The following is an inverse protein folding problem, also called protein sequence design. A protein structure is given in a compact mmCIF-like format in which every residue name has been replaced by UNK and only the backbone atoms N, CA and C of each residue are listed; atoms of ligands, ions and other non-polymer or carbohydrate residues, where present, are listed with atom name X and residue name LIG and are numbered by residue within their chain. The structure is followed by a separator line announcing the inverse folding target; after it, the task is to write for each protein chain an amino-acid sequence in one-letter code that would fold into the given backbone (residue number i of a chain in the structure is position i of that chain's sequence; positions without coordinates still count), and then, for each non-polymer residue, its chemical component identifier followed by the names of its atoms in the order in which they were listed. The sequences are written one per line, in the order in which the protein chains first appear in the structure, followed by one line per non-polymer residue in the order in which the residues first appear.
data_IF_926190776681
#
_entry.id   IF_926190776681
#
_cell.length_a   1.000
_cell.length_b   1.000
_cell.length_c   1.000
_cell.angle_alpha   90.00
_cell.angle_beta   90.00
_cell.angle_gamma   90.00
#
_symmetry.space_group_name_H-M   'P 1'
#
loop_
_entity.id
_entity.type
_entity.pdbx_description
1 polymer ?
#
# COMPACT_ATOMS: atom_id res chain seq x y z
N UNK A 1 12.32 -4.03 -9.81
CA UNK A 1 12.91 -4.09 -8.75
C UNK A 1 12.14 -2.80 -7.54
N UNK A 2 11.78 -4.25 -6.05
CA UNK A 2 11.25 -3.74 -5.69
C UNK A 2 12.21 -3.27 -4.66
N UNK A 3 12.45 -1.46 -3.99
CA UNK A 3 12.98 -0.96 -3.66
C UNK A 3 12.62 -1.12 -1.97
N UNK A 4 12.95 -2.42 -1.10
CA UNK A 4 12.97 -2.42 0.14
C UNK A 4 13.56 -1.09 0.60
N UNK A 5 13.39 -0.92 1.53
CA UNK A 5 13.29 0.74 2.16
C UNK A 5 15.10 0.60 2.53
N UNK A 6 15.71 1.59 2.61
CA UNK A 6 16.81 2.20 2.78
C UNK A 6 17.32 1.36 4.44
N UNK A 7 18.13 1.27 4.59
CA UNK A 7 18.74 0.14 5.44
C UNK A 7 19.12 1.63 6.97
N UNK A 8 18.38 1.33 8.17
CA UNK A 8 18.72 1.74 9.35
C UNK A 8 17.34 2.86 9.92
N UNK A 9 16.19 2.73 9.38
CA UNK A 9 15.02 3.41 9.61
C UNK A 9 13.99 2.78 10.50
N UNK A 10 13.69 3.17 11.79
CA UNK A 10 12.63 1.87 12.24
C UNK A 10 11.32 2.23 11.17
N UNK A 11 10.91 0.91 10.24
CA UNK A 11 9.46 1.73 10.22
C UNK A 11 8.35 1.52 10.97
N UNK A 12 6.84 2.21 11.19
CA UNK A 12 6.34 2.72 11.90
C UNK A 12 5.31 0.89 11.63
N UNK A 13 4.74 0.72 12.55
CA UNK A 13 4.11 -0.75 12.60
C UNK A 13 2.48 -0.29 11.71
N UNK A 14 2.41 -0.94 11.06
CA UNK A 14 1.61 -0.91 9.99
C UNK A 14 -0.17 -0.78 10.88
N UNK A 15 -0.85 0.42 10.11
CA UNK A 15 -1.92 0.40 10.63
C UNK A 15 -2.78 1.02 9.42
N UNK A 16 -4.27 0.90 10.10
CA UNK A 16 -5.41 1.64 9.02
C UNK A 16 -4.89 3.59 9.43
N UNK A 17 -4.48 3.87 10.16
CA UNK A 17 -4.72 5.06 11.13
C UNK A 17 -3.32 5.33 10.74
N UNK A 18 -2.11 4.93 10.42
CA UNK A 18 -1.14 5.70 9.92
C UNK A 18 -0.58 5.24 8.88
N UNK A 19 -1.45 4.51 7.91
CA UNK A 19 -0.66 4.46 6.36
C UNK A 19 -0.08 5.51 5.29
N UNK A 20 -0.35 6.53 5.73
CA UNK A 20 0.78 7.67 5.52
C UNK A 20 2.15 7.49 5.69
N UNK A 21 2.21 7.59 6.90
CA UNK A 21 3.40 7.46 7.67
C UNK A 21 4.16 6.43 7.04
N UNK A 22 3.22 5.15 7.14
CA UNK A 22 3.97 3.57 6.44
C UNK A 22 4.98 4.11 4.95
N UNK A 23 3.51 4.63 4.51
CA UNK A 23 4.30 4.57 3.02
C UNK A 23 5.43 5.89 2.64
N UNK A 24 5.49 6.93 3.67
CA UNK A 24 5.99 7.88 3.35
C UNK A 24 7.82 7.34 4.43
N UNK A 25 7.18 6.61 4.87
CA UNK A 25 8.50 5.76 5.70
C UNK A 25 9.06 4.65 4.71
N UNK A 26 8.63 4.18 3.26
CA UNK A 26 8.97 3.81 2.06
C UNK A 26 9.54 3.98 0.98
N UNK A 27 9.74 5.83 1.48
CA UNK A 27 9.73 6.62 0.34
C UNK A 27 9.57 6.26 -1.10
N UNK A 28 8.20 6.15 -0.97
CA UNK A 28 6.86 5.75 -1.90
C UNK A 28 5.77 7.16 -2.27
N UNK A 29 5.89 7.67 -2.95
CA UNK A 29 4.69 8.46 -3.49
C UNK A 29 3.26 7.80 -3.31
N UNK A 30 2.12 8.98 -3.67
CA UNK A 30 0.47 8.16 -3.61
C UNK A 30 0.22 6.77 -4.68
N UNK A 31 0.78 7.29 -5.81
CA UNK A 31 0.60 6.64 -6.96
C UNK A 31 1.29 4.85 -6.82
N UNK A 32 2.38 4.90 -6.95
CA UNK A 32 3.63 3.78 -6.07
C UNK A 32 2.69 2.92 -5.33
N UNK A 33 2.52 3.78 -4.39
CA UNK A 33 1.53 2.76 -3.12
C UNK A 33 0.28 2.37 -3.36
N UNK A 34 -0.20 3.16 -3.60
CA UNK A 34 -2.03 2.84 -4.18
C UNK A 34 -2.39 1.65 -5.35
N UNK A 35 -1.31 2.70 -6.60
CA UNK A 35 -1.59 1.72 -7.51
C UNK A 35 -2.09 -0.40 -7.71
N UNK A 36 -0.91 -0.31 -6.44
CA UNK A 36 -0.47 -1.82 -6.40
C UNK A 36 -1.95 -2.35 -5.59
N UNK A 37 -2.56 -2.03 -4.81
CA UNK A 37 -3.80 -2.14 -4.29
C UNK A 37 -5.21 -1.78 -5.38
N UNK A 38 -4.85 -1.05 -6.55
CA UNK A 38 -6.06 -0.78 -7.43
C UNK A 38 -6.39 0.30 -7.34
N UNK A 39 -5.94 1.08 -6.57
CA UNK A 39 -6.59 2.03 -5.51
C UNK A 39 -6.09 3.82 -7.16
N UNK A 40 -6.51 4.32 -7.80
CA UNK A 40 -5.93 5.55 -8.30
C UNK A 40 -5.05 6.34 -7.25
N UNK A 41 -4.24 7.81 -7.61
CA UNK A 41 -3.64 8.18 -6.92
C UNK A 41 -4.54 9.46 -6.25
N UNK A 42 -5.56 9.76 -6.54
CA UNK A 42 -6.77 10.44 -6.42
C UNK A 42 -7.35 10.34 -5.19
N UNK A 43 -7.84 8.69 -5.36
CA UNK A 43 -8.14 8.02 -4.42
C UNK A 43 -7.42 7.77 -3.36
N UNK A 44 -6.23 6.91 -3.17
CA UNK A 44 -5.56 7.20 -2.13
C UNK A 44 -5.18 8.72 -1.62
N UNK A 45 -5.24 10.17 -2.41
CA UNK A 45 -5.17 11.10 -1.51
C UNK A 45 -5.99 11.27 -0.35
N UNK A 46 -7.17 10.65 -0.87
CA UNK A 46 -8.33 11.35 0.00
C UNK A 46 -8.56 10.05 1.18
N UNK A 47 -8.22 9.08 1.16
CA UNK A 47 -7.54 7.88 1.98
C UNK A 47 -6.64 8.39 2.97
N UNK A 48 -5.25 9.39 2.65
CA UNK A 48 -4.20 10.13 3.36
C UNK A 48 -4.90 11.18 3.99
N UNK A 49 -6.17 12.23 3.91
CA UNK A 49 -7.07 13.06 4.01
C UNK A 49 -7.76 12.83 4.87
N UNK A 50 -8.41 11.72 5.81
CA UNK A 50 -9.33 11.28 6.31
C UNK A 50 -10.56 10.26 6.11
N UNK A 51 -10.80 10.12 4.56
CA UNK A 51 -11.77 9.37 4.32
C UNK A 51 -11.40 8.11 4.53
N UNK A 52 -12.51 7.22 4.67
CA UNK A 52 -12.62 5.83 5.29
C UNK A 52 -11.93 5.09 4.28
N UNK A 53 -11.18 4.25 4.56
CA UNK A 53 -10.47 3.30 3.81
C UNK A 53 -11.69 2.42 3.87
N UNK A 54 -11.87 1.88 2.40
CA UNK A 54 -12.78 0.60 2.26
C UNK A 54 -12.09 -0.36 2.54
N UNK A 55 -13.12 -1.44 3.35
CA UNK A 55 -12.76 -2.61 4.16
C UNK A 55 -11.68 -3.38 3.75
N UNK A 56 -12.54 -3.80 2.07
CA UNK A 56 -11.66 -4.51 1.02
C UNK A 56 -10.26 -4.01 1.02
N UNK A 57 -10.13 -2.85 0.42
CA UNK A 57 -9.00 -1.91 0.31
C UNK A 57 -8.12 -2.55 1.53
N UNK A 58 -8.06 -2.00 2.94
CA UNK A 58 -7.63 -2.26 4.19
C UNK A 58 -6.91 -3.30 4.46
N UNK A 59 -8.16 -4.34 3.98
CA UNK A 59 -7.45 -5.70 4.25
C UNK A 59 -6.18 -6.37 3.02
N UNK A 60 -6.54 -5.53 2.15
CA UNK A 60 -5.33 -5.88 1.02
C UNK A 60 -3.95 -4.75 1.31
N UNK A 61 -4.08 -3.55 2.05
CA UNK A 61 -3.22 -2.93 2.38
C UNK A 61 -2.71 -3.80 3.36
N UNK A 62 -2.97 -4.07 4.77
CA UNK A 62 -2.85 -4.35 5.74
C UNK A 62 -1.68 -6.49 5.71
N UNK A 63 -2.46 -7.16 4.55
CA UNK A 63 -1.88 -7.98 3.74
C UNK A 63 -0.51 -7.44 3.23
N UNK A 64 -0.46 -6.43 2.63
CA UNK A 64 1.05 -5.94 1.88
C UNK A 64 2.43 -5.76 2.82
N UNK A 65 1.27 -4.70 3.71
CA UNK A 65 2.14 -4.05 4.58
C UNK A 65 2.76 -5.05 5.37
N UNK A 66 2.29 -6.04 6.46
CA UNK A 66 2.87 -6.96 7.03
C UNK A 66 3.47 -8.02 6.45
N UNK A 67 4.13 -7.68 5.00
CA UNK A 67 4.64 -9.24 4.39
C UNK A 67 3.90 -10.68 3.92
N UNK A 68 2.62 -10.72 4.46
CA UNK A 68 1.63 -11.96 3.71
C UNK A 68 1.72 -11.73 2.53
N UNK A 69 1.96 -10.80 1.40
CA UNK A 69 1.44 -10.77 0.00
C UNK A 69 2.87 -9.91 -0.21
N UNK A 70 3.47 -9.95 -1.62
CA UNK A 70 3.84 -9.05 -2.07
C UNK A 70 3.65 -8.42 -3.20
N UNK A 71 4.45 -7.55 -3.91
CA UNK A 71 4.07 -6.98 -5.37
C UNK A 71 3.81 -7.84 -6.37
N UNK A 72 4.70 -9.48 -6.58
CA UNK A 72 4.37 -10.50 -7.62
C UNK A 72 3.01 -10.91 -6.69
N UNK A 73 2.68 -11.38 -5.89
CA UNK A 73 1.34 -11.97 -5.84
C UNK A 73 0.14 -10.50 -5.88
N UNK A 74 0.59 -9.66 -5.94
CA UNK A 74 -0.24 -8.69 -5.80
C UNK A 74 -0.61 -8.37 -7.97
N UNK A 75 0.26 -8.41 -8.18
CA UNK A 75 0.66 -8.46 -9.83
C UNK A 75 0.13 -9.65 -10.35
N UNK A 76 -0.15 -10.61 -9.86
CA UNK A 76 -0.66 -12.00 -10.18
C UNK A 76 -1.95 -11.56 -10.20
N UNK A 77 -2.54 -11.51 -8.97
CA UNK A 77 -3.86 -10.93 -8.71
C UNK A 77 -4.84 -10.14 -10.04
N UNK A 78 -4.13 -8.81 -10.08
CA UNK A 78 -4.50 -7.79 -10.97
C UNK A 78 -4.60 -8.76 -12.56
N UNK A 79 -3.78 -9.25 -12.98
CA UNK A 79 -3.83 -9.91 -14.20
C UNK A 79 -4.89 -11.16 -14.01
N UNK A 80 -5.35 -12.15 -13.15
CA UNK A 80 -6.62 -12.74 -13.17
C UNK A 80 -7.63 -11.93 -12.72
N UNK A 81 -7.53 -10.86 -12.55
CA UNK A 81 -9.19 -10.12 -12.20
C UNK A 81 -9.32 -9.20 -13.77
N UNK A 82 -8.48 -9.03 -14.82
CA UNK A 82 -8.39 -8.70 -15.88
C UNK A 82 -9.22 -9.65 -17.09
N UNK A 83 -8.68 -10.56 -17.05
CA UNK A 83 -9.23 -11.65 -17.62
C UNK A 83 -10.38 -12.32 -17.15
#
# INVERSE_FOLDING_TARGET
MSKLPAPGKKQPKPSLGNIKAVRLARGENQMQFWSRLGVTQSGGSRYEAGRGIPQPTGILAMLYLTGAIDDAALAKAKKAAKA
#
